data_IF_247729425658
#
_entry.id   IF_247729425658
#
_cell.length_a   1.000
_cell.length_b   1.000
_cell.length_c   1.000
_cell.angle_alpha   90.00
_cell.angle_beta   90.00
_cell.angle_gamma   90.00
#
_symmetry.space_group_name_H-M   'P 1'
#
loop_
_entity.id
_entity.type
_entity.pdbx_description
1 polymer ?
#
# COMPACT_ATOMS: atom_id res chain seq x y z
N UNK A 1 19.70 -20.74 74.78
CA UNK A 1 19.01 -19.35 74.77
C UNK A 1 18.95 -18.74 72.84
N UNK A 2 18.54 -19.06 72.16
CA UNK A 2 18.30 -18.80 70.68
C UNK A 2 17.19 -18.67 70.23
N UNK A 3 16.73 -17.21 69.24
CA UNK A 3 15.94 -16.54 68.96
C UNK A 3 15.33 -16.85 68.03
N UNK A 4 13.91 -17.53 67.92
CA UNK A 4 13.64 -17.08 66.43
C UNK A 4 13.04 -16.26 65.58
N UNK A 5 13.87 -17.16 64.18
CA UNK A 5 13.60 -15.50 63.10
C UNK A 5 12.19 -16.19 61.99
N UNK A 6 11.19 -15.50 62.26
CA UNK A 6 10.33 -15.40 61.22
C UNK A 6 10.15 -15.03 60.15
N UNK A 7 9.47 -16.41 59.37
CA UNK A 7 10.50 -15.67 58.01
C UNK A 7 8.55 -15.79 57.32
N UNK A 8 8.37 -14.50 56.70
CA UNK A 8 7.41 -13.73 55.88
C UNK A 8 7.32 -14.27 54.45
N UNK A 9 6.68 -15.10 54.19
CA UNK A 9 5.92 -15.84 52.70
C UNK A 9 5.00 -14.68 52.17
N UNK A 10 5.70 -13.57 51.20
CA UNK A 10 5.06 -12.45 49.80
C UNK A 10 4.65 -13.89 49.26
N UNK A 11 3.34 -13.71 49.22
CA UNK A 11 2.34 -14.14 48.25
C UNK A 11 2.66 -13.22 46.77
N UNK A 12 2.99 -13.52 45.29
CA UNK A 12 2.98 -12.79 44.29
C UNK A 12 1.89 -13.19 43.63
N UNK A 13 1.07 -12.20 43.86
CA UNK A 13 -0.38 -12.20 42.97
C UNK A 13 -0.03 -12.25 41.61
N UNK A 14 -0.10 -13.41 41.14
CA UNK A 14 0.11 -13.16 39.77
C UNK A 14 -1.11 -12.89 38.93
N UNK A 15 -0.78 -11.34 38.28
CA UNK A 15 -1.98 -10.84 36.75
C UNK A 15 -1.98 -11.89 36.27
N UNK A 16 -3.15 -12.72 36.00
CA UNK A 16 -3.84 -12.82 34.51
C UNK A 16 -3.80 -11.72 33.94
N UNK A 17 -3.19 -12.15 32.69
CA UNK A 17 -3.42 -10.69 31.60
C UNK A 17 -4.96 -11.13 30.63
N UNK A 18 -5.86 -10.41 30.65
CA UNK A 18 -6.74 -11.19 29.82
C UNK A 18 -6.75 -11.44 28.25
N UNK A 19 -6.82 -12.62 27.81
CA UNK A 19 -6.95 -13.02 26.06
C UNK A 19 -7.67 -12.42 25.88
N UNK A 20 -7.09 -11.17 24.86
CA UNK A 20 -7.75 -10.61 23.49
C UNK A 20 -8.30 -12.32 22.56
N UNK A 21 -10.22 -11.59 22.66
CA UNK A 21 -10.43 -13.01 21.37
C UNK A 21 -9.67 -12.75 20.17
N UNK A 22 -9.77 -13.79 19.51
CA UNK A 22 -9.22 -14.03 17.95
C UNK A 22 -10.31 -13.28 17.33
N UNK A 23 -9.65 -12.62 16.27
CA UNK A 23 -10.10 -11.60 14.87
C UNK A 23 -10.36 -12.87 14.26
N UNK A 24 -11.50 -13.02 13.38
CA UNK A 24 -12.24 -13.49 12.41
C UNK A 24 -11.29 -14.04 11.57
N UNK A 25 -11.39 -15.22 11.11
CA UNK A 25 -10.39 -15.85 10.02
C UNK A 25 -10.62 -15.27 8.64
N UNK A 26 -9.45 -14.75 7.69
CA UNK A 26 -9.54 -14.37 6.63
C UNK A 26 -10.01 -16.43 5.60
N UNK A 27 -10.90 -16.23 4.28
CA UNK A 27 -10.56 -17.33 4.05
C UNK A 27 -10.15 -17.18 2.90
N UNK A 28 -8.60 -17.74 2.60
CA UNK A 28 -7.63 -18.45 1.42
C UNK A 28 -8.09 -19.56 1.11
N UNK A 29 -9.19 -19.95 0.52
CA UNK A 29 -9.56 -21.79 0.03
C UNK A 29 -10.36 -20.90 -1.38
N UNK A 30 -9.49 -21.79 -2.58
CA UNK A 30 -9.51 -21.55 -3.59
C UNK A 30 -10.82 -22.94 -3.55
N UNK A 31 -12.02 -22.72 -3.49
CA UNK A 31 -12.76 -23.93 -4.03
C UNK A 31 -14.17 -23.96 -4.77
N UNK A 32 -14.37 -23.89 -6.06
CA UNK A 32 -15.35 -24.36 -6.50
C UNK A 32 -16.68 -23.67 -6.39
N UNK A 33 -16.97 -22.46 -7.43
CA UNK A 33 -18.86 -22.54 -8.39
C UNK A 33 -19.78 -23.24 -6.96
N UNK A 34 -20.53 -22.53 -6.26
CA UNK A 34 -22.05 -22.41 -6.71
C UNK A 34 -23.23 -21.83 -6.03
N UNK A 35 -23.77 -21.07 -6.55
CA UNK A 35 -24.71 -20.08 -6.05
C UNK A 35 -26.08 -21.10 -5.56
N UNK A 36 -26.60 -20.43 -4.81
CA UNK A 36 -27.55 -19.35 -4.85
C UNK A 36 -28.44 -18.68 -2.89
N UNK A 37 -28.87 -17.47 -3.33
CA UNK A 37 -29.46 -17.50 -2.33
C UNK A 37 -29.19 -16.44 -1.44
N UNK A 38 -29.39 -14.68 -1.72
CA UNK A 38 -29.56 -13.76 -0.86
C UNK A 38 -30.46 -13.48 0.09
N UNK A 39 -30.24 -13.03 1.39
CA UNK A 39 -31.31 -12.34 2.02
C UNK A 39 -30.90 -11.00 2.50
N UNK A 40 -31.61 -9.54 2.45
CA UNK A 40 -31.40 -8.34 2.95
C UNK A 40 -30.79 -7.84 4.18
N UNK A 41 -29.97 -7.31 4.15
CA UNK A 41 -29.23 -5.86 5.34
C UNK A 41 -30.41 -4.81 4.93
N UNK A 42 -31.34 -4.45 6.11
CA UNK A 42 -32.18 -2.98 6.58
C UNK A 42 -31.47 -2.36 7.43
N UNK A 43 -30.33 -1.35 7.36
CA UNK A 43 -29.94 -1.07 8.70
C UNK A 43 -29.80 0.77 8.01
N UNK A 44 -30.06 1.76 9.50
CA UNK A 44 -30.58 3.42 9.01
C UNK A 44 -29.70 3.68 8.47
N UNK A 45 -28.91 4.43 7.44
CA UNK A 45 -27.84 5.46 6.96
C UNK A 45 -28.78 6.34 7.33
N UNK A 46 -28.09 7.08 8.50
CA UNK A 46 -28.22 8.68 8.66
C UNK A 46 -27.67 9.55 7.41
N UNK A 47 -28.66 10.02 6.83
CA UNK A 47 -28.48 11.25 5.79
C UNK A 47 -28.05 12.49 5.87
N UNK A 48 -26.77 13.06 5.73
CA UNK A 48 -26.43 14.03 6.27
C UNK A 48 -26.34 14.92 4.06
N UNK A 49 -27.58 15.53 3.73
CA UNK A 49 -27.88 16.17 2.76
C UNK A 49 -26.74 17.02 2.22
N UNK A 50 -26.29 17.48 1.57
CA UNK A 50 -25.62 18.93 1.05
C UNK A 50 -27.18 19.74 0.29
N UNK A 51 -27.61 20.84 0.92
CA UNK A 51 -27.77 22.50 0.72
C UNK A 51 -27.24 22.81 -0.50
N UNK A 52 -28.37 22.57 -1.66
CA UNK A 52 -27.51 22.93 -3.13
C UNK A 52 -28.33 24.37 -2.75
N UNK A 53 -27.72 25.55 -3.05
CA UNK A 53 -28.17 26.98 -3.11
C UNK A 53 -28.06 27.11 -4.76
N UNK A 54 -29.33 27.26 -5.45
CA UNK A 54 -29.34 27.48 -6.82
C UNK A 54 -28.66 29.26 -6.91
N UNK A 55 -28.19 29.44 -7.64
CA UNK A 55 -27.72 30.88 -8.03
C UNK A 55 -28.18 30.74 -9.68
N UNK A 56 -29.63 31.40 -10.11
CA UNK A 56 -30.17 31.78 -11.15
C UNK A 56 -28.99 32.52 -12.04
N UNK A 57 -28.71 32.91 -13.13
CA UNK A 57 -27.89 33.88 -14.16
C UNK A 57 -28.79 34.39 -14.68
N UNK A 58 -28.76 35.93 -14.80
CA UNK A 58 -29.41 36.37 -15.93
C UNK A 58 -29.35 36.36 -17.24
N UNK A 59 -30.20 36.57 -18.22
CA UNK A 59 -30.44 36.29 -19.36
C UNK A 59 -29.28 37.88 -20.37
N UNK A 60 -28.70 37.62 -20.78
CA UNK A 60 -28.60 39.26 -21.71
C UNK A 60 -27.93 39.28 -23.28
N UNK A 61 -27.96 39.97 -24.11
CA UNK A 61 -28.60 40.03 -25.31
C UNK A 61 -27.50 39.76 -26.26
N UNK A 62 -27.98 39.52 -27.26
CA UNK A 62 -27.13 39.59 -29.04
C UNK A 62 -26.41 40.44 -29.78
N UNK A 63 -25.68 40.23 -30.23
CA UNK A 63 -24.75 40.88 -30.67
C UNK A 63 -24.54 39.88 -32.54
N UNK A 64 -24.52 40.85 -33.44
CA UNK A 64 -24.36 40.08 -35.09
C UNK A 64 -22.91 40.13 -35.32
N UNK A 65 -23.32 39.59 -36.73
CA UNK A 65 -22.28 39.11 -37.28
C UNK A 65 -21.82 40.09 -38.49
N UNK A 66 -20.37 40.04 -38.51
CA UNK A 66 -19.84 40.22 -40.09
C UNK A 66 -19.15 39.95 -41.01
N UNK A 67 -19.90 39.73 -42.23
CA UNK A 67 -18.73 39.05 -43.33
C UNK A 67 -17.95 40.06 -43.83
N UNK A 68 -17.38 39.91 -44.69
CA UNK A 68 -16.68 39.26 -45.35
C UNK A 68 -15.15 40.23 -45.96
N UNK A 69 -14.50 38.95 -46.19
CA UNK A 69 -13.13 39.41 -47.01
C UNK A 69 -12.12 40.45 -46.93
N UNK A 70 -10.77 39.70 -46.98
CA UNK A 70 -9.63 40.53 -47.63
C UNK A 70 -8.51 39.47 -47.52
N UNK A 71 -8.24 38.81 -48.73
CA UNK A 71 -6.61 38.17 -49.02
C UNK A 71 -5.84 38.84 -48.53
N UNK A 72 -4.84 38.11 -48.37
CA UNK A 72 -3.14 38.60 -48.08
C UNK A 72 -2.47 36.72 -47.95
N UNK A 73 -1.41 37.12 -49.15
CA UNK A 73 -0.81 35.89 -49.32
C UNK A 73 0.17 35.03 -48.66
N UNK A 74 0.51 33.86 -49.70
CA UNK A 74 1.03 32.76 -48.71
C UNK A 74 2.80 33.22 -48.46
N UNK A 75 3.14 32.72 -47.18
CA UNK A 75 4.33 32.56 -47.17
C UNK A 75 4.43 30.79 -46.60
N UNK A 76 5.02 30.06 -47.50
CA UNK A 76 5.21 28.65 -47.34
C UNK A 76 6.16 28.37 -46.10
N UNK A 77 5.78 27.92 -44.81
CA UNK A 77 6.76 26.83 -44.11
C UNK A 77 6.46 25.57 -44.18
N UNK A 78 7.34 24.73 -44.22
CA UNK A 78 7.32 23.37 -44.69
C UNK A 78 6.59 22.69 -43.00
N UNK A 79 5.12 22.44 -42.98
CA UNK A 79 4.54 21.61 -42.34
C UNK A 79 5.09 20.21 -42.94
N UNK A 80 5.56 19.52 -41.76
CA UNK A 80 5.64 18.21 -41.53
C UNK A 80 4.38 17.40 -41.23
N UNK A 81 3.30 17.36 -42.39
CA UNK A 81 2.11 16.45 -41.97
C UNK A 81 2.98 15.37 -42.25
N UNK A 82 3.12 14.30 -41.19
CA UNK A 82 2.88 13.22 -40.69
C UNK A 82 1.21 12.96 -40.69
N UNK A 83 0.94 12.67 -41.74
CA UNK A 83 -0.76 12.02 -42.31
C UNK A 83 -0.26 10.94 -41.36
N UNK A 84 -0.99 10.55 -40.35
CA UNK A 84 -1.27 9.50 -39.24
C UNK A 84 -2.79 9.02 -39.88
N UNK A 85 -2.77 7.84 -40.55
CA UNK A 85 -4.16 6.58 -40.99
C UNK A 85 -4.82 6.56 -39.84
N UNK A 86 -6.25 6.96 -40.48
CA UNK A 86 -8.22 7.12 -39.65
C UNK A 86 -7.47 5.39 -38.39
N UNK A 87 -6.50 4.33 -38.87
CA UNK A 87 -6.42 3.38 -37.85
C UNK A 87 -5.48 3.56 -36.74
N UNK A 88 -4.22 3.90 -37.43
CA UNK A 88 -2.97 4.91 -36.45
C UNK A 88 -3.46 5.51 -35.47
N UNK A 89 -4.57 6.62 -35.69
CA UNK A 89 -5.23 7.64 -34.62
C UNK A 89 -6.02 6.89 -33.64
N UNK A 90 -6.84 5.69 -34.30
CA UNK A 90 -7.52 5.04 -33.39
C UNK A 90 -6.57 4.03 -32.98
N UNK A 91 -5.44 3.61 -33.13
CA UNK A 91 -4.70 2.77 -32.36
C UNK A 91 -3.75 2.90 -31.37
N UNK A 92 -3.68 4.86 -31.87
CA UNK A 92 -2.82 5.33 -30.61
C UNK A 92 -3.93 6.09 -30.09
N UNK A 93 -4.68 6.28 -29.95
CA UNK A 93 -6.20 6.77 -29.12
C UNK A 93 -6.83 5.16 -27.98
N UNK A 94 -6.94 4.20 -28.67
CA UNK A 94 -6.84 2.68 -27.80
C UNK A 94 -5.70 2.83 -27.18
N UNK A 95 -4.44 2.62 -27.89
CA UNK A 95 -3.61 2.86 -26.48
C UNK A 95 -3.51 3.95 -25.36
N UNK A 96 -3.46 4.68 -25.51
CA UNK A 96 -3.65 6.37 -24.70
C UNK A 96 -5.08 5.90 -23.80
N UNK A 97 -6.08 5.10 -24.76
CA UNK A 97 -7.51 5.09 -23.29
C UNK A 97 -6.92 4.00 -22.81
N UNK A 98 -6.49 2.86 -22.88
CA UNK A 98 -5.51 1.94 -22.25
C UNK A 98 -4.41 2.46 -21.25
N UNK A 99 -3.52 3.38 -21.58
CA UNK A 99 -2.74 3.66 -20.87
C UNK A 99 -3.53 4.84 -19.70
N UNK A 100 -4.81 5.65 -19.88
CA UNK A 100 -5.45 6.40 -19.01
C UNK A 100 -6.34 5.67 -18.11
N UNK A 101 -6.13 4.32 -18.03
CA UNK A 101 -6.86 3.31 -17.02
C UNK A 101 -6.14 3.55 -15.60
N UNK A 102 -5.62 4.48 -15.56
CA UNK A 102 -4.66 4.77 -14.50
C UNK A 102 -5.70 4.44 -13.45
N UNK A 103 -5.53 3.50 -12.63
CA UNK A 103 -5.91 2.69 -11.29
C UNK A 103 -5.66 3.83 -10.46
N UNK A 104 -6.57 4.92 -9.84
CA UNK A 104 -6.51 5.65 -9.34
C UNK A 104 -6.57 5.63 -7.79
N UNK A 105 -6.18 5.43 -6.97
CA UNK A 105 -5.94 5.26 -5.78
C UNK A 105 -7.08 6.31 -4.78
N UNK A 106 -8.45 5.59 -4.36
CA UNK A 106 -9.05 6.95 -3.44
C UNK A 106 -8.21 6.69 -2.21
N UNK A 107 -8.75 8.24 -1.13
CA UNK A 107 -7.77 7.72 0.00
C UNK A 107 -9.41 8.49 1.31
N UNK A 108 -9.67 7.49 2.06
CA UNK A 108 -10.57 8.23 2.83
C UNK A 108 -10.66 7.97 4.69
N UNK A 109 -10.63 8.57 5.23
CA UNK A 109 -10.22 8.99 6.77
C UNK A 109 -11.57 8.21 7.15
N UNK A 110 -12.08 6.59 7.44
CA UNK A 110 -13.31 5.98 7.62
C UNK A 110 -13.88 6.47 9.25
N UNK A 111 -12.90 6.41 9.66
CA UNK A 111 -13.14 6.68 11.45
C UNK A 111 -11.78 7.46 11.86
N UNK A 112 -12.00 7.73 12.87
CA UNK A 112 -11.20 8.37 13.93
C UNK A 112 -11.30 7.93 15.41
N UNK A 113 -10.04 7.52 16.62
CA UNK A 113 -10.63 7.29 17.78
C UNK A 113 -9.77 7.73 18.59
N UNK A 114 -9.62 8.33 20.06
CA UNK A 114 -8.98 8.46 20.99
C UNK A 114 -8.25 7.47 21.68
N UNK A 115 -6.68 7.32 21.45
CA UNK A 115 -5.91 6.51 21.73
C UNK A 115 -5.50 6.94 23.33
N UNK A 116 -5.49 6.42 24.11
CA UNK A 116 -5.02 6.48 25.77
C UNK A 116 -3.85 5.93 25.86
N UNK A 117 -2.82 6.68 26.01
CA UNK A 117 -1.46 5.91 26.79
C UNK A 117 -1.49 6.41 27.89
N UNK A 118 -0.77 5.23 28.94
CA UNK A 118 0.10 5.67 30.10
C UNK A 118 0.37 7.40 30.56
N UNK A 119 1.12 8.20 29.51
CA UNK A 119 1.28 9.43 29.49
C UNK A 119 0.61 10.25 28.55
N UNK A 120 -0.13 10.47 27.18
CA UNK A 120 -0.87 11.03 25.83
C UNK A 120 -2.05 10.02 25.64
N UNK A 121 -2.64 11.43 25.27
CA UNK A 121 -3.96 11.07 24.58
C UNK A 121 -3.75 11.17 23.40
N UNK A 122 -4.49 10.62 22.18
CA UNK A 122 -4.14 11.12 20.95
C UNK A 122 -4.95 10.42 20.16
N UNK A 123 -5.28 11.15 18.74
CA UNK A 123 -6.56 10.75 17.85
C UNK A 123 -5.49 9.41 16.67
N UNK A 124 -6.38 8.41 16.53
CA UNK A 124 -5.80 7.57 15.67
C UNK A 124 -6.94 7.44 14.24
N UNK A 125 -6.45 8.09 12.97
CA UNK A 125 -7.26 8.47 12.15
C UNK A 125 -7.25 6.88 11.35
N UNK A 126 -8.05 6.30 10.94
CA UNK A 126 -8.21 5.27 10.03
C UNK A 126 -8.33 5.41 8.86
N UNK A 127 -6.89 5.38 7.98
CA UNK A 127 -6.97 5.21 6.49
C UNK A 127 -7.25 4.31 6.02
N UNK A 128 -8.13 4.52 4.79
CA UNK A 128 -8.67 3.45 3.77
C UNK A 128 -8.71 3.79 2.53
N UNK A 129 -7.71 2.74 1.85
CA UNK A 129 -7.08 3.22 0.29
C UNK A 129 -8.22 2.40 -0.72
N UNK A 130 -8.37 2.91 -1.22
CA UNK A 130 -9.65 2.21 -2.46
C UNK A 130 -8.92 2.06 -4.27
N UNK A 131 -9.11 1.22 -4.48
CA UNK A 131 -8.93 1.10 -6.01
C UNK A 131 -9.46 1.35 -6.77
N UNK A 132 -9.76 2.21 -7.64
CA UNK A 132 -10.81 2.68 -8.77
C UNK A 132 -10.83 1.93 -9.80
N UNK A 133 -12.03 1.46 -10.87
CA UNK A 133 -11.74 0.96 -11.66
C UNK A 133 -12.52 -0.63 -11.63
N UNK A 134 -12.08 -0.81 -11.13
CA UNK A 134 -12.68 -2.29 -10.66
C UNK A 134 -13.28 -3.03 -9.37
N UNK A 135 -14.23 -3.93 -8.96
CA UNK A 135 -13.98 -4.27 -7.61
C UNK A 135 -13.29 -4.30 -7.10
N UNK A 136 -13.33 -3.72 -6.29
CA UNK A 136 -11.66 -3.94 -4.83
C UNK A 136 -11.94 -4.59 -3.56
N UNK A 137 -11.39 -5.80 -4.04
CA UNK A 137 -11.89 -6.86 -2.73
C UNK A 137 -11.24 -6.65 -1.78
N UNK A 138 -9.79 -6.05 -1.60
CA UNK A 138 -8.67 -5.90 -1.24
C UNK A 138 -8.35 -4.58 -0.84
N UNK A 139 -9.61 -3.98 0.08
CA UNK A 139 -9.68 -2.48 0.80
C UNK A 139 -8.21 -2.48 1.80
N UNK A 140 -7.47 -1.88 1.61
CA UNK A 140 -6.07 -1.61 2.56
C UNK A 140 -6.48 -0.27 3.57
N UNK A 141 -6.34 -0.73 5.24
CA UNK A 141 -6.46 0.08 5.73
C UNK A 141 -5.38 0.34 7.04
N UNK A 142 -4.95 1.40 7.38
CA UNK A 142 -4.01 1.83 7.60
C UNK A 142 -4.12 2.97 8.84
N UNK A 143 -3.46 3.17 10.30
CA UNK A 143 -4.09 3.79 11.11
C UNK A 143 -2.65 4.59 11.39
N UNK A 144 -2.93 5.87 11.17
CA UNK A 144 -2.06 7.14 11.49
C UNK A 144 -2.65 8.34 12.31
N UNK A 145 -1.76 8.81 13.28
CA UNK A 145 -2.27 9.94 13.72
C UNK A 145 -1.69 11.34 13.25
N UNK A 146 -1.99 12.17 13.61
CA UNK A 146 -1.91 13.44 13.35
C UNK A 146 -0.07 14.10 12.92
N UNK A 147 0.51 13.67 14.25
CA UNK A 147 2.07 13.89 13.90
C UNK A 147 3.04 12.64 12.78
N UNK A 148 1.80 11.79 12.43
CA UNK A 148 2.73 10.99 11.41
C UNK A 148 2.17 11.79 9.99
N UNK A 149 1.26 12.46 9.70
CA UNK A 149 1.29 13.14 8.74
C UNK A 149 2.18 14.66 8.51
N UNK A 150 2.17 15.37 9.99
CA UNK A 150 3.27 15.94 10.24
C UNK A 150 4.56 15.60 9.55
N UNK A 151 5.05 14.76 10.20
CA UNK A 151 6.26 14.19 9.81
C UNK A 151 6.41 13.83 8.04
N UNK A 152 5.48 13.24 7.33
CA UNK A 152 5.31 12.98 6.29
C UNK A 152 5.27 14.59 5.50
N UNK A 153 4.52 15.34 5.95
CA UNK A 153 4.48 17.14 5.17
C UNK A 153 6.05 17.56 5.50
N UNK A 154 6.80 17.51 6.21
CA UNK A 154 8.15 17.51 6.96
C UNK A 154 8.96 17.08 5.59
N UNK A 155 8.80 15.54 5.58
CA UNK A 155 9.66 15.07 4.94
C UNK A 155 9.60 15.40 3.16
N UNK A 156 8.01 15.82 2.93
CA UNK A 156 8.16 16.06 1.34
C UNK A 156 8.64 17.98 0.99
N UNK A 157 8.09 18.77 1.97
CA UNK A 157 8.11 19.76 1.60
C UNK A 157 10.08 20.15 1.36
N UNK A 158 10.99 19.13 1.85
CA UNK A 158 12.12 19.17 2.17
C UNK A 158 12.66 18.68 0.65
N UNK A 159 12.15 17.98 -0.13
CA UNK A 159 12.27 16.98 -1.75
C UNK A 159 11.33 18.00 -2.53
N UNK A 160 10.31 18.26 -2.28
CA UNK A 160 8.97 18.50 -3.23
C UNK A 160 8.42 19.78 -3.00
N UNK A 161 9.46 20.70 -2.58
CA UNK A 161 8.61 22.34 -1.63
C UNK A 161 7.59 22.89 -3.22
N UNK A 162 8.26 23.07 -4.44
CA UNK A 162 7.54 23.08 -5.37
C UNK A 162 6.39 23.08 -5.99
N UNK A 163 6.78 21.80 -5.97
CA UNK A 163 5.61 21.09 -6.32
C UNK A 163 4.21 21.01 -5.49
N UNK A 164 4.31 21.38 -3.99
CA UNK A 164 3.61 21.61 -3.20
C UNK A 164 2.99 22.71 -2.02
N UNK A 165 3.23 23.60 -3.18
CA UNK A 165 3.28 25.02 -2.98
C UNK A 165 1.28 25.34 -2.41
N UNK A 166 0.83 24.38 -3.70
CA UNK A 166 -0.70 24.99 -3.21
C UNK A 166 -1.53 23.61 -2.10
N UNK A 167 -0.86 22.97 -2.06
CA UNK A 167 -0.96 21.76 -1.39
C UNK A 167 -1.33 21.84 0.31
N UNK A 168 -2.62 22.58 1.27
CA UNK A 168 -2.32 22.86 2.07
C UNK A 168 -2.47 21.77 3.11
N UNK A 169 -1.68 21.94 4.33
CA UNK A 169 -1.59 20.88 5.35
C UNK A 169 -2.52 21.29 6.81
N UNK A 170 -3.36 20.21 6.74
CA UNK A 170 -4.42 20.99 8.69
C UNK A 170 -3.44 21.87 9.28
N UNK A 171 -3.41 22.84 9.89
CA UNK A 171 -2.98 23.55 10.88
C UNK A 171 -2.69 22.52 12.40
N UNK A 172 -1.51 23.05 12.82
CA UNK A 172 -1.36 22.10 14.67
C UNK A 172 -2.54 23.12 14.83
N UNK A 173 -3.37 22.63 15.71
CA UNK A 173 -4.48 23.17 16.79
C UNK A 173 -3.49 22.95 18.26
N UNK A 174 -3.63 24.30 19.06
CA UNK A 174 -2.93 24.13 20.67
C UNK A 174 -3.98 23.62 21.79
N UNK A 175 -4.82 23.74 21.27
CA UNK A 175 -5.99 23.00 22.24
C UNK A 175 -7.25 22.65 21.35
N UNK A 176 -8.06 22.36 22.09
CA UNK A 176 -9.41 21.40 21.74
C UNK A 176 -8.82 20.02 20.65
N UNK A 177 -7.38 19.49 20.47
CA UNK A 177 -7.63 18.49 19.65
C UNK A 177 -8.53 17.42 19.51
N UNK A 178 -8.88 16.69 20.70
CA UNK A 178 -9.85 15.50 21.01
C UNK A 178 -11.34 16.01 21.20
N UNK A 179 -11.67 16.92 21.08
CA UNK A 179 -13.28 17.44 20.57
C UNK A 179 -13.69 16.94 19.26
N UNK A 180 -14.98 16.24 19.46
CA UNK A 180 -15.46 15.59 18.05
C UNK A 180 -15.47 16.46 16.95
N UNK A 181 -15.67 17.86 17.21
CA UNK A 181 -15.72 18.92 16.23
C UNK A 181 -14.21 18.96 15.35
N UNK A 182 -13.38 19.25 16.19
CA UNK A 182 -11.78 18.87 15.65
C UNK A 182 -11.33 18.22 14.97
N UNK A 183 -12.21 17.13 15.51
CA UNK A 183 -11.60 15.54 15.12
C UNK A 183 -12.45 15.13 13.52
N UNK A 184 -13.74 15.63 13.46
CA UNK A 184 -14.53 15.71 12.56
C UNK A 184 -13.76 16.65 11.10
N UNK A 185 -13.50 17.65 11.59
CA UNK A 185 -12.93 18.54 10.70
C UNK A 185 -11.77 18.12 10.12
N UNK A 186 -11.01 17.91 10.91
CA UNK A 186 -9.36 17.16 10.74
C UNK A 186 -9.49 15.90 9.50
N UNK A 187 -10.21 14.99 9.70
CA UNK A 187 -10.84 13.68 9.16
C UNK A 187 -10.38 14.12 7.62
N UNK A 188 -11.23 14.87 6.81
CA UNK A 188 -12.04 15.99 5.59
C UNK A 188 -10.57 16.76 5.37
N UNK A 189 -9.78 17.58 6.52
CA UNK A 189 -8.99 18.27 5.74
C UNK A 189 -7.81 17.26 5.65
N UNK A 190 -7.59 15.88 6.87
CA UNK A 190 -6.20 15.23 5.83
C UNK A 190 -6.85 14.53 4.83
N UNK A 191 -8.20 13.84 4.89
CA UNK A 191 -8.86 12.82 3.36
C UNK A 191 -8.07 13.69 1.88
N UNK A 192 -8.57 15.26 2.18
CA UNK A 192 -8.42 15.76 0.56
C UNK A 192 -7.03 16.40 0.68
N UNK A 193 -5.74 16.40 1.92
CA UNK A 193 -4.40 16.35 1.68
C UNK A 193 -3.86 15.27 0.95
N UNK A 194 -4.28 13.60 1.84
CA UNK A 194 -3.81 12.78 0.97
C UNK A 194 -4.27 12.83 -0.60
N UNK A 195 -5.26 13.04 -0.99
CA UNK A 195 -5.88 13.08 -2.31
C UNK A 195 -5.32 13.97 -3.19
N UNK A 196 -4.64 15.16 -2.58
CA UNK A 196 -3.88 15.99 -3.45
C UNK A 196 -2.34 15.60 -3.73
N UNK A 197 -1.99 14.95 -2.52
CA UNK A 197 -0.52 14.59 -2.73
C UNK A 197 -0.80 13.49 -3.37
N UNK A 198 -1.63 12.57 -3.72
CA UNK A 198 -1.94 11.30 -4.62
C UNK A 198 -1.96 12.31 -6.00
N UNK A 199 -2.54 13.38 -5.97
CA UNK A 199 -2.84 14.07 -7.88
C UNK A 199 -1.35 14.50 -8.22
N UNK A 200 -0.07 14.64 -7.31
CA UNK A 200 1.32 14.99 -8.04
C UNK A 200 2.18 13.76 -7.94
N UNK A 201 2.63 13.63 -9.37
CA UNK A 201 2.96 12.68 -9.87
C UNK A 201 4.18 12.01 -8.98
N UNK A 202 5.06 13.05 -8.89
CA UNK A 202 6.15 12.71 -8.26
C UNK A 202 6.16 12.20 -6.73
N UNK A 203 5.32 13.17 -6.15
CA UNK A 203 5.02 12.87 -4.48
C UNK A 203 4.27 11.40 -4.45
N UNK A 204 3.37 10.93 -5.39
CA UNK A 204 2.77 9.45 -5.39
C UNK A 204 3.70 8.19 -5.71
N UNK A 205 4.75 8.22 -6.26
CA UNK A 205 6.03 7.58 -6.40
C UNK A 205 6.90 8.15 -5.59
N UNK A 206 7.01 8.68 -4.62
CA UNK A 206 8.42 8.78 -3.11
C UNK A 206 8.20 7.81 -2.61
N UNK A 207 9.42 7.60 -1.74
CA UNK A 207 9.66 6.40 -0.95
C UNK A 207 9.15 7.39 0.15
N UNK A 208 8.84 8.67 0.88
CA UNK A 208 8.41 9.26 1.37
C UNK A 208 6.95 8.95 1.84
N UNK A 209 6.17 9.08 0.92
CA UNK A 209 4.77 8.88 0.63
C UNK A 209 3.98 7.00 0.85
N UNK A 210 5.31 6.37 -0.19
CA UNK A 210 4.72 4.83 0.17
C UNK A 210 5.23 4.67 1.88
N UNK A 211 6.52 5.00 2.46
CA UNK A 211 6.90 4.23 3.14
C UNK A 211 6.03 5.22 4.73
N UNK A 212 5.42 6.67 4.17
CA UNK A 212 3.88 6.66 4.98
C UNK A 212 2.94 5.56 5.24
N UNK A 213 2.23 4.62 3.87
CA UNK A 213 1.50 4.21 4.33
C UNK A 213 2.03 3.01 4.21
N UNK A 214 3.11 2.32 4.84
CA UNK A 214 3.25 1.26 4.45
C UNK A 214 4.64 0.73 5.63
N UNK A 215 5.41 1.93 6.24
CA UNK A 215 6.67 1.40 6.87
C UNK A 215 5.82 0.96 8.02
N UNK A 216 5.04 1.74 9.03
CA UNK A 216 4.90 1.05 10.48
C UNK A 216 4.42 -0.27 10.45
N UNK A 217 3.41 -1.26 9.42
CA UNK A 217 3.26 -2.23 9.26
C UNK A 217 4.37 -3.25 8.73
N UNK A 218 5.27 -2.75 8.43
CA UNK A 218 6.24 -3.63 7.56
C UNK A 218 7.19 -3.87 8.21
N UNK A 219 7.80 -2.84 9.26
CA UNK A 219 8.51 -2.68 10.76
C UNK A 219 8.38 -3.77 11.75
N UNK A 220 6.53 -3.91 12.14
CA UNK A 220 6.50 -4.41 12.56
C UNK A 220 6.20 -6.18 12.36
N UNK A 221 5.88 -6.62 11.41
CA UNK A 221 6.36 -8.20 10.64
C UNK A 221 7.65 -8.35 10.52
N UNK A 222 8.42 -7.14 9.81
CA UNK A 222 9.71 -7.79 10.05
C UNK A 222 10.29 -7.98 11.55
N UNK A 223 10.32 -6.94 12.21
CA UNK A 223 10.57 -7.40 14.05
C UNK A 223 9.67 -8.70 14.54
N UNK A 224 8.67 -8.73 14.26
CA UNK A 224 8.10 -10.26 14.52
C UNK A 224 8.80 -11.70 13.38
N UNK A 225 9.21 -11.23 12.36
CA UNK A 225 9.82 -12.63 12.00
C UNK A 225 11.39 -12.78 12.38
N UNK A 226 11.84 -11.71 12.96
CA UNK A 226 13.20 -12.22 13.70
C UNK A 226 12.87 -12.51 14.95
N UNK A 227 11.63 -12.07 15.69
CA UNK A 227 11.49 -12.78 17.36
C UNK A 227 10.89 -14.65 16.93
N UNK A 228 10.80 -14.42 15.51
CA UNK A 228 10.12 -15.88 15.15
C UNK A 228 8.88 -16.01 15.69
N UNK A 229 7.78 -15.22 15.54
CA UNK A 229 6.60 -15.27 15.57
C UNK A 229 6.02 -14.96 14.11
N UNK A 230 6.39 -15.89 13.25
CA UNK A 230 5.82 -16.74 12.04
C UNK A 230 4.35 -16.35 11.64
N UNK A 231 3.62 -16.50 12.39
CA UNK A 231 2.03 -16.49 12.08
C UNK A 231 2.27 -15.53 12.29
N UNK A 232 2.26 -14.18 13.05
CA UNK A 232 1.56 -13.26 13.02
C UNK A 232 2.36 -12.07 11.90
N UNK A 233 3.73 -12.29 11.98
CA UNK A 233 4.26 -11.56 10.70
C UNK A 233 3.64 -11.63 9.69
N UNK A 234 3.15 -12.95 9.40
CA UNK A 234 2.37 -13.45 8.16
C UNK A 234 1.17 -12.65 7.67
N UNK A 235 0.48 -12.70 9.03
CA UNK A 235 -0.63 -11.86 9.04
C UNK A 235 -0.73 -10.77 8.55
N UNK A 236 0.26 -10.02 9.52
CA UNK A 236 0.44 -8.23 9.20
C UNK A 236 1.26 -8.41 7.52
N UNK A 237 2.26 -9.05 7.27
CA UNK A 237 2.39 -8.83 5.72
C UNK A 237 1.24 -9.18 5.26
N UNK A 238 0.31 -9.93 4.99
CA UNK A 238 -0.77 -10.37 4.11
C UNK A 238 -1.60 -8.80 4.07
N UNK A 239 -1.29 -8.17 5.23
CA UNK A 239 -2.32 -6.93 5.27
C UNK A 239 -1.77 -5.73 4.37
N UNK A 240 -0.56 -5.62 4.64
CA UNK A 240 0.35 -5.11 3.74
C UNK A 240 0.64 -4.81 2.36
N UNK A 241 0.67 -6.10 2.35
CA UNK A 241 0.99 -6.56 0.71
C UNK A 241 0.32 -5.82 -0.77
N UNK A 242 -1.05 -5.98 -0.43
CA UNK A 242 -2.24 -5.73 -1.25
C UNK A 242 -2.10 -3.95 -1.40
N UNK A 243 -1.67 -3.51 -0.69
CA UNK A 243 -1.39 -1.70 -0.48
C UNK A 243 -0.23 -1.31 -0.44
N UNK A 244 0.84 -2.38 -0.90
CA UNK A 244 1.97 -2.02 -1.48
C UNK A 244 1.80 -2.39 -3.00
N UNK A 245 1.26 -3.03 -2.87
CA UNK A 245 0.60 -3.72 -4.80
C UNK A 245 0.24 -2.45 -5.41
N UNK A 246 -0.95 -1.72 -5.17
CA UNK A 246 -1.36 -0.85 -5.56
C UNK A 246 -0.38 0.34 -5.66
N UNK A 247 0.39 0.88 -4.65
CA UNK A 247 1.12 2.30 -4.37
C UNK A 247 2.54 1.56 -5.55
N UNK A 248 3.17 0.38 -5.64
CA UNK A 248 4.04 0.36 -6.69
C UNK A 248 4.19 -0.35 -7.83
N UNK A 249 2.56 -0.41 -8.29
CA UNK A 249 2.26 -0.73 -9.33
C UNK A 249 3.31 -0.46 -10.50
N UNK A 250 3.84 0.97 -10.40
CA UNK A 250 5.47 0.94 -11.59
C UNK A 250 6.37 0.06 -11.06
N UNK A 251 7.05 -0.69 -10.01
CA UNK A 251 7.77 -1.35 -9.65
C UNK A 251 7.80 -1.92 -9.27
N UNK A 252 7.48 -3.50 -9.80
CA UNK A 252 6.69 -4.74 -9.65
C UNK A 252 7.86 -5.15 -8.29
N UNK A 253 8.91 -4.79 -8.60
CA UNK A 253 10.06 -5.46 -7.65
C UNK A 253 10.07 -5.12 -6.39
N UNK A 254 9.67 -3.92 -6.20
CA UNK A 254 9.46 -3.41 -4.81
C UNK A 254 8.83 -4.33 -3.72
N UNK A 255 7.83 -4.98 -4.04
CA UNK A 255 6.68 -6.14 -3.21
C UNK A 255 7.98 -7.36 -3.27
N UNK A 256 8.69 -7.50 -3.89
CA UNK A 256 9.93 -8.82 -3.17
C UNK A 256 10.09 -8.81 -2.27
N UNK A 257 10.46 -8.09 -1.52
CA UNK A 257 11.12 -8.54 0.25
C UNK A 257 9.90 -9.22 1.39
N UNK A 258 8.61 -8.57 0.60
CA UNK A 258 7.19 -8.40 1.29
C UNK A 258 7.37 -10.43 1.08
N UNK A 259 7.59 -10.48 -0.10
CA UNK A 259 6.69 -11.87 -0.82
C UNK A 259 8.18 -12.92 -0.42
N UNK A 260 9.31 -12.78 -0.42
CA UNK A 260 10.10 -13.81 0.44
C UNK A 260 9.86 -13.76 1.96
N UNK A 261 9.76 -12.73 2.62
CA UNK A 261 9.27 -12.55 3.78
C UNK A 261 8.02 -13.94 4.28
N UNK A 262 6.99 -13.73 3.42
CA UNK A 262 5.97 -14.01 3.32
C UNK A 262 6.26 -16.02 2.95
N UNK A 263 7.30 -15.57 2.16
CA UNK A 263 8.01 -17.26 1.86
C UNK A 263 8.47 -18.09 3.23
N UNK A 264 9.44 -17.52 3.52
CA UNK A 264 10.22 -17.82 5.01
C UNK A 264 9.25 -18.19 5.98
N UNK A 265 8.46 -17.45 6.20
CA UNK A 265 7.02 -17.63 7.37
C UNK A 265 6.64 -19.07 6.96
N UNK A 266 6.27 -18.95 6.01
CA UNK A 266 5.35 -20.19 5.46
C UNK A 266 6.16 -21.13 5.75
N UNK A 267 7.37 -21.43 4.97
CA UNK A 267 8.15 -22.44 5.15
C UNK A 267 8.44 -23.10 6.72
N UNK A 268 8.78 -21.93 7.51
CA UNK A 268 9.41 -22.21 8.79
C UNK A 268 7.44 -22.67 9.62
N UNK A 269 6.72 -22.41 9.19
CA UNK A 269 5.06 -22.88 9.63
C UNK A 269 4.77 -24.06 8.82
N UNK A 270 5.75 -24.81 8.43
CA UNK A 270 5.52 -26.38 7.92
C UNK A 270 4.40 -26.21 7.05
N UNK A 271 4.57 -24.96 5.85
CA UNK A 271 3.44 -24.82 5.03
C UNK A 271 3.97 -24.65 3.10
N UNK A 272 5.05 -25.70 2.57
CA UNK A 272 5.49 -25.56 1.57
C UNK A 272 4.73 -25.54 0.17
N UNK A 273 3.67 -25.64 0.10
CA UNK A 273 2.80 -25.89 -1.00
C UNK A 273 2.65 -24.11 -1.06
N UNK A 274 1.97 -23.56 -0.11
CA UNK A 274 1.76 -21.86 -0.08
C UNK A 274 3.02 -21.53 -0.38
N UNK A 275 4.14 -21.67 0.44
CA UNK A 275 5.58 -20.77 0.54
C UNK A 275 5.90 -20.83 -1.01
N UNK A 276 5.73 -21.96 -2.00
CA UNK A 276 5.78 -22.44 -3.08
C UNK A 276 5.18 -21.14 -4.03
N UNK A 277 4.10 -21.45 -3.92
CA UNK A 277 3.06 -20.38 -4.45
C UNK A 277 3.17 -18.88 -4.40
N UNK A 278 3.74 -18.60 -3.35
CA UNK A 278 4.12 -16.87 -2.86
C UNK A 278 5.33 -16.79 -3.41
N UNK A 279 6.67 -17.53 -3.33
CA UNK A 279 7.67 -17.91 -4.07
C UNK A 279 8.00 -17.36 -6.04
N UNK A 280 6.71 -18.31 -6.31
CA UNK A 280 6.39 -18.16 -8.13
C UNK A 280 6.01 -16.80 -8.34
N UNK A 281 4.76 -15.79 -7.13
CA UNK A 281 4.92 -14.56 -7.61
C UNK A 281 6.03 -13.44 -7.02
N UNK A 282 6.72 -14.24 -6.27
CA UNK A 282 8.24 -13.24 -6.27
C UNK A 282 8.96 -13.43 -7.29
N UNK A 283 9.31 -14.73 -7.88
CA UNK A 283 9.63 -14.78 -9.31
C UNK A 283 8.93 -13.83 -10.62
N UNK A 284 7.73 -13.96 -10.81
CA UNK A 284 7.71 -12.98 -11.69
C UNK A 284 7.43 -11.96 -11.63
N UNK A 285 7.43 -10.84 -10.09
CA UNK A 285 7.43 -9.73 -10.12
C UNK A 285 8.88 -9.37 -9.98
N UNK A 286 10.24 -10.24 -10.13
CA UNK A 286 11.30 -10.39 -10.11
C UNK A 286 11.32 -9.84 -12.17
N UNK A 287 10.69 -10.89 -12.59
CA UNK A 287 10.94 -11.02 -14.44
C UNK A 287 12.48 -11.18 -14.37
N UNK A 288 12.87 -10.51 -15.30
CA UNK A 288 14.08 -11.32 -16.16
C UNK A 288 15.41 -9.67 -15.13
N UNK A 289 15.20 -9.50 -13.93
CA UNK A 289 16.00 -8.37 -13.08
C UNK A 289 17.09 -9.73 -12.19
N UNK A 290 17.93 -10.64 -12.77
CA UNK A 290 18.70 -11.44 -12.55
C UNK A 290 19.72 -10.75 -11.49
N UNK A 291 19.74 -9.55 -11.84
CA UNK A 291 21.12 -8.62 -10.72
C UNK A 291 19.90 -8.27 -9.44
N UNK A 292 19.24 -8.40 -9.59
CA UNK A 292 18.13 -8.37 -7.87
C UNK A 292 19.06 -9.03 -6.36
N UNK A 293 19.10 -8.82 -5.43
CA UNK A 293 19.55 -9.40 -4.05
C UNK A 293 19.10 -10.24 -3.76
N UNK A 294 17.67 -10.31 -4.18
CA UNK A 294 16.88 -11.45 -4.00
C UNK A 294 16.91 -12.99 -4.87
N UNK A 295 17.48 -12.57 -6.22
CA UNK A 295 16.71 -13.53 -7.34
C UNK A 295 17.34 -15.07 -7.19
N UNK A 296 19.33 -14.92 -7.19
CA UNK A 296 19.60 -16.09 -6.51
C UNK A 296 19.02 -17.01 -5.49
N UNK A 297 18.92 -16.25 -3.68
CA UNK A 297 18.43 -16.67 -2.97
C UNK A 297 16.92 -17.24 -2.88
N UNK A 298 16.55 -16.68 -3.68
CA UNK A 298 14.66 -17.03 -4.17
C UNK A 298 15.04 -18.33 -4.88
N UNK A 299 15.52 -18.67 -5.85
CA UNK A 299 15.57 -19.67 -6.97
C UNK A 299 16.16 -20.85 -5.92
N UNK A 300 17.24 -20.42 -5.13
CA UNK A 300 17.74 -21.52 -4.03
C UNK A 300 16.47 -21.93 -3.33
N UNK A 301 15.74 -21.17 -2.76
CA UNK A 301 14.83 -21.49 -1.71
C UNK A 301 13.96 -22.28 -2.74
N UNK A 302 13.56 -21.81 -3.78
CA UNK A 302 12.13 -22.41 -4.69
C UNK A 302 12.60 -23.83 -5.07
N UNK A 303 14.18 -23.97 -5.14
CA UNK A 303 14.11 -25.11 -6.17
C UNK A 303 14.37 -26.64 -4.64
N UNK A 304 14.84 -25.54 -3.35
CA UNK A 304 14.44 -27.02 -2.28
C UNK A 304 12.87 -27.24 -1.58
N UNK A 305 12.00 -26.21 -2.29
CA UNK A 305 10.76 -25.87 -1.98
C UNK A 305 10.39 -27.22 -2.91
N UNK A 306 10.43 -27.21 -4.16
CA UNK A 306 10.01 -28.30 -5.45
C UNK A 306 10.33 -29.00 -5.19
N UNK A 307 11.67 -29.71 -5.06
CA UNK A 307 12.00 -31.12 -4.42
C UNK A 307 11.48 -31.75 -3.30
N UNK A 308 11.00 -30.65 -1.60
CA UNK A 308 10.11 -31.12 -1.08
C UNK A 308 8.89 -31.46 -0.94
N UNK A 309 8.65 -30.79 -2.72
CA UNK A 309 6.86 -30.86 -2.92
C UNK A 309 6.62 -32.51 -4.13
N UNK A 310 7.99 -32.74 -4.80
CA UNK A 310 7.58 -34.04 -5.69
C UNK A 310 7.51 -32.57 -6.95
N UNK A 311 7.85 -31.67 -7.25
CA UNK A 311 7.94 -31.02 -8.65
C UNK A 311 9.36 -30.87 -9.26
N UNK A 312 8.73 -30.71 -10.14
CA UNK A 312 9.65 -30.14 -11.08
C UNK A 312 10.56 -28.86 -11.24
N UNK A 313 11.44 -29.31 -10.92
CA UNK A 313 12.79 -28.10 -9.95
C UNK A 313 13.74 -27.79 -11.60
N UNK A 314 14.08 -28.54 -12.54
CA UNK A 314 14.92 -28.71 -13.24
C UNK A 314 15.11 -26.64 -14.22
N UNK A 315 13.83 -26.56 -14.35
CA UNK A 315 14.10 -25.12 -14.92
C UNK A 315 14.25 -24.08 -13.71
N UNK A 316 14.17 -24.07 -12.39
CA UNK A 316 14.86 -23.39 -11.66
C UNK A 316 15.92 -23.77 -11.19
N UNK A 317 16.90 -25.29 -11.60
CA UNK A 317 18.24 -25.42 -11.36
C UNK A 317 18.84 -24.42 -12.10
N UNK A 318 18.51 -24.61 -13.32
CA UNK A 318 19.17 -24.17 -14.57
C UNK A 318 19.66 -22.56 -14.19
N UNK A 319 18.23 -22.09 -14.03
CA UNK A 319 18.46 -20.02 -13.96
C UNK A 319 19.09 -20.00 -12.61
N UNK A 320 19.29 -20.90 -11.81
CA UNK A 320 20.30 -21.05 -10.27
C UNK A 320 21.46 -20.89 -10.66
N UNK A 321 22.06 -22.02 -11.56
CA UNK A 321 22.97 -22.38 -12.36
C UNK A 321 23.92 -21.30 -12.80
N UNK A 322 23.15 -20.61 -13.57
CA UNK A 322 23.41 -19.26 -14.59
C UNK A 322 23.54 -18.20 -13.89
N UNK A 323 23.02 -17.43 -12.91
CA UNK A 323 23.26 -17.02 -11.75
C UNK A 323 24.48 -16.93 -11.15
N UNK A 324 24.89 -18.27 -10.44
CA UNK A 324 25.97 -18.44 -9.88
C UNK A 324 27.33 -18.34 -11.04
N UNK A 325 27.40 -18.91 -11.68
CA UNK A 325 28.07 -18.68 -13.13
C UNK A 325 28.87 -17.50 -13.69
N UNK A 326 27.58 -16.07 -13.44
CA UNK A 326 27.95 -14.98 -13.81
C UNK A 326 28.08 -14.42 -12.79
N UNK A 327 28.18 -14.52 -11.48
CA UNK A 327 28.68 -14.14 -10.05
C UNK A 327 29.59 -15.06 -8.86
N UNK A 328 30.70 -15.45 -9.27
CA UNK A 328 31.13 -16.39 -8.26
C UNK A 328 31.91 -16.34 -7.07
N UNK A 329 31.68 -14.60 -7.00
CA UNK A 329 32.58 -14.20 -5.91
C UNK A 329 31.63 -13.86 -4.17
N UNK A 330 30.67 -14.20 -4.48
CA UNK A 330 29.66 -14.19 -3.39
C UNK A 330 29.13 -15.30 -2.69
N UNK A 331 29.37 -15.75 -2.04
CA UNK A 331 28.81 -16.40 -1.02
C UNK A 331 27.47 -15.54 -0.38
N UNK A 332 26.36 -15.80 -0.88
CA UNK A 332 25.11 -15.22 -0.79
C UNK A 332 24.91 -15.28 0.51
N UNK A 333 23.94 -14.41 0.88
CA UNK A 333 23.01 -14.34 2.38
C UNK A 333 22.04 -15.22 1.81
N UNK A 334 21.57 -16.33 2.25
CA UNK A 334 20.17 -17.13 2.19
C UNK A 334 19.05 -16.15 2.32
N UNK A 335 17.94 -16.60 1.46
CA UNK A 335 16.77 -16.07 1.76
C UNK A 335 16.37 -15.46 3.10
N UNK A 336 16.24 -16.19 3.98
CA UNK A 336 16.00 -15.76 5.49
C UNK A 336 17.06 -14.55 6.16
N UNK A 337 18.06 -15.00 5.83
CA UNK A 337 19.43 -14.05 6.34
C UNK A 337 18.73 -12.43 5.21
N UNK A 338 18.31 -12.60 4.11
CA UNK A 338 18.21 -11.33 3.60
C UNK A 338 17.08 -10.60 4.24
N UNK A 339 16.05 -11.44 4.48
CA UNK A 339 14.80 -11.01 5.24
C UNK A 339 15.00 -10.72 6.48
N UNK A 340 15.61 -11.53 7.35
CA UNK A 340 16.06 -10.68 8.72
C UNK A 340 16.81 -9.46 8.84
N UNK A 341 17.68 -9.00 7.52
CA UNK A 341 18.05 -8.01 7.57
C UNK A 341 17.26 -6.51 7.27
N UNK A 342 15.75 -7.04 7.05
CA UNK A 342 15.14 -5.95 5.72
C UNK A 342 14.50 -5.30 7.13
N UNK A 343 14.52 -3.49 6.96
CA UNK A 343 13.95 -2.74 8.45
C UNK A 343 14.86 -2.89 9.47
N UNK A 344 15.96 -3.07 9.63
CA UNK A 344 16.56 -2.98 10.82
C UNK A 344 16.58 -1.36 10.95
N UNK A 345 17.13 -0.50 10.11
CA UNK A 345 17.30 1.10 10.58
C UNK A 345 15.92 1.56 10.70
#
# INVERSE_FOLDING_TARGET
MSPLTSQTKRQRKSTVCPQKTPNPRWPWSMASLDHPGSPGWTGPISQCTPRTRQEVLPSGPDLPCPGPEEHLEAQDSPSSNSSMTTRELQEHWQREKSGWRHVKLLFEIASARIEERRVSKFVMYQVVVIQTGSFDSDKAVVERRYSDFERLQKALLKRFGPELEDVAFPRKRLTGNLSAETICERRLELRDYLRLLYAVRAVRRSREFIDFLTRPELREAFSCLRAGQYARALDVLGGVLPLQEKLTAHCPSATVPVLCAMLVCLRDLERPAEAFAVGERALQRLRARESHRYYAPLLDAMVRLAYALGKDFASLQGRLDDSQLRRPTHRGFTLKELTVREYLS
#
